data_IF_562073692331
#
_entry.id   IF_562073692331
#
_cell.length_a   1.000
_cell.length_b   1.000
_cell.length_c   1.000
_cell.angle_alpha   90.00
_cell.angle_beta   90.00
_cell.angle_gamma   90.00
#
_symmetry.space_group_name_H-M   'P 1'
#
loop_
_entity.id
_entity.type
_entity.pdbx_description
1 polymer ?
#
# COMPACT_ATOMS: atom_id res chain seq x y z
N UNK A 1 -43.84 -1.31 -0.58
CA UNK A 1 -42.60 -1.45 -1.13
C UNK A 1 -42.75 -2.18 -2.73
N UNK A 2 -42.24 -1.51 -3.65
CA UNK A 2 -41.98 -1.47 -4.81
C UNK A 2 -41.07 -2.59 -5.00
N UNK A 3 -41.14 -3.04 -5.92
CA UNK A 3 -40.54 -4.78 -5.92
C UNK A 3 -39.16 -4.61 -6.58
N UNK A 4 -38.99 -2.98 -7.60
CA UNK A 4 -38.07 -2.44 -7.83
C UNK A 4 -36.80 -1.95 -7.09
N UNK A 5 -37.63 -1.41 -5.55
CA UNK A 5 -36.87 -1.08 -4.55
C UNK A 5 -36.42 -2.00 -3.48
N UNK A 6 -36.64 -3.30 -3.80
CA UNK A 6 -36.33 -4.54 -2.90
C UNK A 6 -35.34 -5.02 -3.49
N UNK A 7 -35.52 -5.19 -5.11
CA UNK A 7 -34.44 -5.60 -5.83
C UNK A 7 -33.08 -4.40 -5.47
N UNK A 8 -33.11 -3.31 -5.43
CA UNK A 8 -32.11 -2.04 -5.15
C UNK A 8 -31.37 -2.43 -4.62
N UNK A 9 -32.01 -2.54 -2.98
CA UNK A 9 -31.63 -2.56 -2.09
C UNK A 9 -31.04 -4.08 -1.52
N UNK A 10 -31.35 -4.97 -2.23
CA UNK A 10 -30.86 -6.63 -1.64
C UNK A 10 -29.60 -6.51 -2.51
N UNK A 11 -29.30 -6.21 -4.20
CA UNK A 11 -28.19 -5.85 -4.52
C UNK A 11 -27.07 -4.78 -3.89
N UNK A 12 -27.62 -3.79 -3.74
CA UNK A 12 -27.00 -3.15 -3.21
C UNK A 12 -26.18 -3.24 -1.50
N UNK A 13 -26.68 -4.22 -1.17
CA UNK A 13 -26.45 -4.56 -0.25
C UNK A 13 -25.38 -5.73 -0.07
N UNK A 14 -25.73 -6.36 -1.24
CA UNK A 14 -24.55 -7.31 -1.39
C UNK A 14 -23.09 -7.20 -2.26
N UNK A 15 -23.22 -6.00 -3.16
CA UNK A 15 -22.02 -5.17 -3.32
C UNK A 15 -21.41 -5.03 -1.83
N UNK A 16 -22.16 -3.92 -1.20
CA UNK A 16 -21.45 -3.73 -0.18
C UNK A 16 -20.80 -4.31 0.87
N UNK A 17 -21.47 -6.02 1.16
CA UNK A 17 -20.63 -7.05 1.67
C UNK A 17 -19.41 -7.10 0.92
N UNK A 18 -19.10 -7.36 -0.50
CA UNK A 18 -18.55 -7.79 -1.39
C UNK A 18 -16.64 -7.04 -0.92
N UNK A 19 -17.41 -5.87 -1.03
CA UNK A 19 -16.89 -4.21 -0.76
C UNK A 19 -15.50 -3.85 0.33
N UNK A 20 -16.31 -4.13 1.83
CA UNK A 20 -15.78 -4.54 2.81
C UNK A 20 -15.18 -5.77 3.22
N UNK A 21 -15.29 -7.20 2.24
CA UNK A 21 -14.70 -8.03 2.52
C UNK A 21 -13.01 -8.17 2.03
N UNK A 22 -12.99 -7.50 0.93
CA UNK A 22 -11.89 -6.69 -0.08
C UNK A 22 -10.98 -5.61 0.62
N UNK A 23 -12.30 -4.46 1.14
CA UNK A 23 -11.42 -4.11 2.06
C UNK A 23 -10.68 -4.54 3.16
N UNK A 24 -11.31 -4.89 3.65
CA UNK A 24 -10.75 -5.77 5.12
C UNK A 24 -9.68 -6.10 5.12
N UNK A 25 -9.37 -7.47 3.67
CA UNK A 25 -8.85 -8.43 3.40
C UNK A 25 -7.28 -7.86 2.70
N UNK A 26 -7.30 -6.36 2.01
CA UNK A 26 -6.31 -5.38 1.75
C UNK A 26 -5.36 -5.00 3.06
N UNK A 27 -6.45 -4.42 3.61
CA UNK A 27 -6.05 -3.28 4.59
C UNK A 27 -5.88 -4.46 5.99
N UNK A 28 -5.82 -5.55 5.61
CA UNK A 28 -4.73 -6.64 6.54
C UNK A 28 -3.39 -7.68 6.29
N UNK A 29 -3.75 -7.48 4.61
CA UNK A 29 -2.45 -8.11 3.76
C UNK A 29 -1.00 -8.09 4.34
N UNK A 30 -0.61 -9.46 4.92
CA UNK A 30 1.01 -9.15 5.46
C UNK A 30 1.94 -8.96 3.83
N UNK A 31 2.50 -7.68 3.90
CA UNK A 31 3.44 -7.10 2.95
C UNK A 31 4.57 -7.41 2.79
N UNK A 32 4.81 -8.58 4.16
CA UNK A 32 6.41 -9.24 4.14
C UNK A 32 6.65 -10.02 3.03
N UNK A 33 5.97 -11.21 2.57
CA UNK A 33 5.56 -11.76 1.82
C UNK A 33 6.39 -11.72 0.55
N UNK A 34 6.49 -10.19 -0.14
CA UNK A 34 7.08 -9.66 -0.92
C UNK A 34 8.38 -9.75 -1.13
N UNK A 35 9.11 -9.98 -0.28
CA UNK A 35 10.22 -9.95 -0.12
C UNK A 35 10.77 -11.30 -0.14
N UNK A 36 10.00 -12.38 -0.03
CA UNK A 36 10.37 -13.94 0.22
C UNK A 36 10.00 -14.78 -0.97
N UNK A 37 10.64 -13.95 -2.40
CA UNK A 37 10.23 -14.33 -3.92
C UNK A 37 9.04 -14.66 -4.27
N UNK A 38 7.99 -14.10 -3.72
CA UNK A 38 6.25 -14.26 -3.62
C UNK A 38 5.78 -13.91 -4.83
N UNK A 39 7.02 -12.29 -5.54
CA UNK A 39 6.46 -10.94 -6.11
C UNK A 39 5.35 -11.48 -7.55
N UNK A 40 5.72 -12.77 -7.58
CA UNK A 40 4.85 -13.33 -9.26
C UNK A 40 3.83 -13.84 -8.99
N UNK A 41 3.42 -14.35 -7.82
CA UNK A 41 2.41 -14.65 -6.77
C UNK A 41 1.43 -13.14 -6.87
N UNK A 42 1.62 -12.38 -6.11
CA UNK A 42 1.53 -11.63 -5.50
C UNK A 42 0.35 -10.85 -6.64
N UNK A 43 1.99 -10.30 -8.03
CA UNK A 43 1.10 -10.00 -8.99
C UNK A 43 -0.13 -10.75 -9.80
N UNK A 44 -0.12 -11.88 -9.48
CA UNK A 44 -1.26 -12.42 -10.22
C UNK A 44 -2.54 -12.38 -9.18
N UNK A 45 -1.97 -12.23 -7.99
CA UNK A 45 -3.50 -11.95 -6.94
C UNK A 45 -3.91 -10.58 -7.24
N UNK A 46 -2.77 -9.22 -7.55
CA UNK A 46 -3.16 -8.40 -8.33
C UNK A 46 -4.15 -7.88 -9.36
N UNK A 47 -3.48 -9.22 -10.43
CA UNK A 47 -4.44 -9.03 -11.50
C UNK A 47 -5.49 -9.58 -10.95
N UNK A 48 -6.01 -10.78 -10.53
CA UNK A 48 -7.41 -11.49 -10.04
C UNK A 48 -8.02 -10.02 -9.74
N UNK A 49 -7.54 -9.07 -8.68
CA UNK A 49 -8.43 -7.89 -7.77
C UNK A 49 -9.14 -7.12 -9.12
N UNK A 50 -7.89 -6.66 -9.25
CA UNK A 50 -8.52 -5.66 -11.05
C UNK A 50 -9.33 -6.60 -11.88
N UNK A 51 -8.98 -7.46 -12.44
CA UNK A 51 -10.34 -7.81 -12.59
C UNK A 51 -11.79 -8.24 -12.19
N UNK A 52 -12.04 -8.66 -11.21
CA UNK A 52 -13.22 -8.63 -10.45
C UNK A 52 -13.55 -6.93 -9.82
N UNK A 53 -12.92 -5.79 -9.55
CA UNK A 53 -13.33 -4.82 -9.94
C UNK A 53 -14.18 -4.18 -10.92
N UNK A 54 -12.48 -4.47 -12.05
CA UNK A 54 -13.16 -3.98 -13.68
C UNK A 54 -15.29 -4.88 -13.82
N UNK A 55 -15.08 -5.91 -13.25
CA UNK A 55 -16.77 -6.44 -13.52
C UNK A 55 -17.64 -5.96 -12.74
N UNK A 56 -17.20 -5.38 -11.11
CA UNK A 56 -18.01 -4.92 -10.57
C UNK A 56 -18.10 -3.35 -10.76
N UNK A 57 -17.57 -2.68 -11.61
CA UNK A 57 -17.73 -1.74 -11.86
C UNK A 57 -19.09 -1.64 -12.69
N UNK A 58 -19.40 -2.30 -13.96
CA UNK A 58 -19.95 -3.15 -14.50
C UNK A 58 -21.42 -2.48 -14.26
N UNK A 59 -21.80 -3.60 -12.91
CA UNK A 59 -22.72 -3.89 -11.73
C UNK A 59 -23.42 -2.57 -11.00
N UNK A 60 -22.35 -1.74 -10.35
CA UNK A 60 -22.23 -0.43 -9.85
C UNK A 60 -22.94 0.64 -10.67
N UNK A 61 -22.76 0.62 -11.83
CA UNK A 61 -23.26 1.09 -13.18
C UNK A 61 -24.56 1.22 -13.02
N UNK A 62 -25.10 -0.06 -13.54
CA UNK A 62 -26.28 -0.73 -13.07
C UNK A 62 -26.95 -0.12 -11.99
N UNK A 63 -26.61 -0.45 -10.61
CA UNK A 63 -26.98 0.10 -9.57
C UNK A 63 -27.49 1.44 -9.64
N UNK A 64 -26.86 2.49 -9.71
CA UNK A 64 -26.62 3.53 -10.00
C UNK A 64 -28.04 4.10 -10.96
N UNK A 65 -28.04 3.64 -12.15
CA UNK A 65 -29.47 4.24 -13.14
C UNK A 65 -30.54 3.69 -12.30
N UNK A 66 -30.40 2.32 -11.98
CA UNK A 66 -31.42 1.77 -11.11
C UNK A 66 -31.80 2.57 -9.82
N UNK A 67 -31.04 2.85 -8.50
CA UNK A 67 -31.08 4.01 -7.95
C UNK A 67 -32.08 5.15 -8.24
N UNK A 68 -31.33 6.13 -9.10
CA UNK A 68 -31.73 7.20 -10.02
C UNK A 68 -33.45 7.30 -10.45
N UNK A 69 -33.47 6.07 -11.20
CA UNK A 69 -34.60 5.96 -11.60
C UNK A 69 -36.17 5.67 -10.43
N UNK A 70 -35.34 4.91 -9.41
CA UNK A 70 -35.98 5.12 -7.98
C UNK A 70 -36.48 5.74 -7.36
N UNK A 71 -35.67 7.05 -7.45
CA UNK A 71 -35.44 8.33 -7.33
C UNK A 71 -36.62 9.06 -7.61
N UNK A 72 -36.97 8.95 -9.03
CA UNK A 72 -37.50 9.68 -10.23
C UNK A 72 -39.03 9.62 -9.91
N UNK A 73 -39.06 8.13 -9.46
CA UNK A 73 -40.73 7.59 -9.21
C UNK A 73 -41.34 7.77 -7.89
N UNK A 74 -40.37 7.59 -7.28
CA UNK A 74 -41.08 7.59 -5.50
C UNK A 74 -40.18 8.69 -4.73
N UNK A 75 -40.12 9.82 -4.48
CA UNK A 75 -39.31 10.86 -3.70
C UNK A 75 -39.41 10.34 -2.38
N UNK A 76 -40.51 9.55 -1.36
CA UNK A 76 -40.05 9.17 0.08
C UNK A 76 -39.28 8.22 -0.29
N UNK A 77 -38.85 7.43 -0.79
CA UNK A 77 -37.54 6.76 -0.32
C UNK A 77 -36.13 6.94 -1.34
N UNK A 78 -36.36 8.39 -1.79
CA UNK A 78 -34.84 8.99 -2.42
C UNK A 78 -33.81 8.52 -1.30
N UNK A 79 -34.03 9.42 0.50
CA UNK A 79 -32.97 9.07 1.44
C UNK A 79 -32.51 7.78 1.66
N UNK A 80 -33.03 6.65 1.41
CA UNK A 80 -32.39 5.57 1.63
C UNK A 80 -32.14 5.23 0.46
N UNK A 81 -32.46 5.28 -1.48
CA UNK A 81 -31.51 4.86 -2.29
C UNK A 81 -30.20 6.20 -2.05
N UNK A 82 -30.36 6.74 -1.99
CA UNK A 82 -29.23 7.71 -1.56
C UNK A 82 -28.23 7.63 -0.94
N UNK A 83 -28.63 6.87 1.02
CA UNK A 83 -28.11 6.58 1.55
C UNK A 83 -27.09 5.19 0.97
N UNK A 84 -27.33 4.33 0.67
CA UNK A 84 -27.16 2.82 -0.66
C UNK A 84 -26.02 3.61 -1.00
N UNK A 85 -26.40 4.55 -2.31
CA UNK A 85 -25.23 4.82 -3.18
C UNK A 85 -24.10 5.93 -3.00
N UNK A 86 -24.18 6.42 -1.66
CA UNK A 86 -23.40 7.33 -1.25
C UNK A 86 -22.45 5.85 -0.33
N UNK A 87 -23.16 4.72 0.09
CA UNK A 87 -22.03 4.00 0.87
C UNK A 87 -21.66 3.24 -0.12
N UNK A 88 -22.34 2.79 -1.51
CA UNK A 88 -21.22 1.99 -2.65
C UNK A 88 -20.18 2.99 -2.98
N UNK A 89 -20.54 4.22 -3.39
CA UNK A 89 -19.48 5.07 -3.99
C UNK A 89 -18.15 5.49 -2.99
N UNK A 90 -18.23 5.06 -1.48
CA UNK A 90 -17.65 5.54 -0.69
C UNK A 90 -16.35 4.64 -0.60
N UNK A 91 -17.13 3.10 -0.94
CA UNK A 91 -16.31 1.87 0.10
C UNK A 91 -15.44 1.45 -1.78
N UNK A 92 -16.52 1.54 -2.64
CA UNK A 92 -15.52 1.68 -3.76
C UNK A 92 -14.49 2.59 -4.22
N UNK A 93 -14.51 3.88 -3.70
CA UNK A 93 -13.38 4.52 -3.64
C UNK A 93 -12.10 4.35 -2.74
N UNK A 94 -12.61 3.63 -1.59
CA UNK A 94 -11.51 3.61 -0.51
C UNK A 94 -10.69 2.08 -1.15
N UNK A 95 -11.66 1.20 -1.58
CA UNK A 95 -11.01 0.09 -2.70
C UNK A 95 -10.36 0.18 -3.50
N UNK A 96 -10.26 1.56 -4.29
CA UNK A 96 -9.23 2.09 -5.38
C UNK A 96 -7.98 2.66 -4.59
N UNK A 97 -8.41 3.25 -3.60
CA UNK A 97 -7.23 3.93 -3.23
C UNK A 97 -6.15 2.29 -2.55
N UNK A 98 -6.97 1.55 -1.96
CA UNK A 98 -5.83 0.51 -1.52
C UNK A 98 -5.38 -0.55 -3.16
N UNK A 99 -6.04 -0.20 -3.86
CA UNK A 99 -5.00 -0.89 -5.34
C UNK A 99 -3.96 0.06 -5.84
N UNK A 100 -4.15 1.20 -5.18
CA UNK A 100 -2.95 2.40 -5.53
C UNK A 100 -1.35 1.78 -4.51
N UNK A 101 -1.93 1.56 -3.26
CA UNK A 101 -0.88 0.81 -2.17
C UNK A 101 -0.60 -0.49 -2.62
N UNK A 102 -1.25 -1.18 -3.39
CA UNK A 102 -1.09 -2.27 -3.52
C UNK A 102 0.01 -2.37 -5.31
N UNK A 103 -0.46 -1.36 -6.00
CA UNK A 103 0.91 -1.72 -7.13
C UNK A 103 2.10 -0.67 -6.68
N UNK A 104 1.59 0.12 -6.24
CA UNK A 104 3.49 0.48 -5.13
C UNK A 104 3.76 -0.41 -4.54
N UNK A 105 3.58 -1.06 -3.34
CA UNK A 105 4.02 -2.19 -3.27
C UNK A 105 5.05 -3.19 -4.36
N UNK A 106 4.25 -3.45 -4.95
CA UNK A 106 4.40 -4.50 -6.45
C UNK A 106 5.62 -3.59 -7.22
N UNK A 107 5.81 -2.33 -7.27
CA UNK A 107 6.82 -2.06 -8.11
C UNK A 107 7.59 -1.34 -7.21
N UNK A 108 7.65 -0.87 -6.10
CA UNK A 108 8.78 -1.32 -4.92
C UNK A 108 9.83 -2.62 -5.02
N UNK A 109 8.86 -3.68 -4.54
CA UNK A 109 9.71 -4.68 -4.24
C UNK A 109 10.56 -5.67 -5.63
N UNK A 110 9.95 -5.40 -6.83
CA UNK A 110 10.45 -5.19 -8.12
C UNK A 110 11.75 -4.29 -8.15
N UNK A 111 12.32 -3.02 -7.90
CA UNK A 111 12.79 -2.11 -7.92
C UNK A 111 14.05 -2.41 -6.83
N UNK A 112 13.55 -2.97 -5.41
CA UNK A 112 14.54 -3.42 -4.90
C UNK A 112 15.10 -4.77 -5.47
N UNK A 113 14.36 -5.66 -5.58
CA UNK A 113 15.07 -7.46 -6.13
C UNK A 113 15.92 -7.17 -7.48
N UNK A 114 15.80 -6.43 -8.13
CA UNK A 114 16.69 -5.91 -9.27
C UNK A 114 17.93 -4.92 -9.15
N UNK A 115 17.42 -4.15 -8.17
CA UNK A 115 18.54 -3.85 -7.63
C UNK A 115 20.06 -4.47 -6.70
N UNK A 116 19.49 -5.25 -5.76
CA UNK A 116 20.04 -6.42 -5.00
C UNK A 116 20.50 -7.61 -5.98
N UNK A 117 20.23 -7.68 -7.27
CA UNK A 117 20.82 -8.53 -8.09
C UNK A 117 21.65 -7.76 -8.70
N UNK A 118 21.58 -6.44 -9.04
CA UNK A 118 22.65 -6.03 -10.01
C UNK A 118 23.71 -5.21 -8.97
N UNK A 119 23.63 -5.48 -7.55
CA UNK A 119 24.84 -5.28 -7.02
C UNK A 119 25.73 -6.59 -6.72
N UNK A 120 24.75 -8.25 -6.60
CA UNK A 120 25.79 -9.34 -6.68
C UNK A 120 26.02 -9.29 -7.41
N UNK A 121 25.61 -9.05 -9.03
CA UNK A 121 26.39 -9.11 -10.39
C UNK A 121 27.86 -8.04 -10.11
N UNK A 122 27.81 -6.61 -9.44
CA UNK A 122 28.86 -6.30 -8.79
C UNK A 122 29.80 -6.56 -8.76
N UNK A 123 29.84 -6.98 -7.16
CA UNK A 123 30.04 -7.68 -6.54
C UNK A 123 30.92 -8.62 -6.34
N UNK A 124 30.15 -9.59 -7.63
CA UNK A 124 31.00 -10.98 -8.05
C UNK A 124 32.14 -10.82 -9.13
N UNK A 125 31.62 -9.43 -10.10
CA UNK A 125 32.76 -9.36 -10.89
C UNK A 125 34.05 -8.31 -10.43
N UNK A 126 33.61 -7.63 -9.56
CA UNK A 126 34.99 -6.70 -8.18
C UNK A 126 35.60 -7.77 -7.96
N UNK A 127 34.90 -8.90 -7.19
CA UNK A 127 36.07 -9.73 -6.42
C UNK A 127 36.34 -10.65 -7.55
N UNK A 128 35.84 -11.36 -8.30
CA UNK A 128 36.46 -11.79 -9.77
C UNK A 128 37.98 -11.58 -10.16
N UNK A 129 37.65 -9.86 -10.28
CA UNK A 129 39.02 -8.69 -10.89
C UNK A 129 40.06 -9.22 -9.48
N UNK A 130 39.82 -8.94 -8.17
CA UNK A 130 40.81 -8.60 -6.94
C UNK A 130 41.28 -10.13 -6.90
N UNK A 131 40.77 -11.37 -7.47
CA UNK A 131 41.78 -13.08 -7.40
C UNK A 131 42.41 -12.66 -8.80
N UNK A 132 41.87 -12.07 -9.79
CA UNK A 132 42.32 -12.56 -11.16
C UNK A 132 43.88 -11.28 -10.84
N UNK A 133 43.84 -10.52 -10.36
CA UNK A 133 44.93 -9.13 -9.63
C UNK A 133 45.82 -10.04 -8.98
N UNK A 134 45.37 -10.73 -7.96
CA UNK A 134 46.37 -11.76 -6.93
C UNK A 134 47.48 -12.59 -7.74
N UNK A 135 46.31 -13.27 -8.42
CA UNK A 135 47.07 -14.24 -9.35
C UNK A 135 48.57 -13.98 -10.60
N UNK A 136 47.78 -12.84 -11.04
CA UNK A 136 48.63 -11.79 -11.59
C UNK A 136 49.91 -11.65 -10.86
N UNK A 137 49.62 -10.70 -9.91
CA UNK A 137 51.03 -10.12 -8.99
C UNK A 137 51.89 -11.48 -8.51
N UNK A 138 51.06 -12.37 -8.08
CA UNK A 138 52.31 -13.90 -7.77
C UNK A 138 52.71 -14.37 -8.84
N UNK A 139 52.27 -14.61 -9.82
CA UNK A 139 52.93 -14.61 -11.68
C UNK A 139 54.28 -13.84 -11.82
N UNK A 140 53.83 -12.27 -11.09
CA UNK A 140 55.24 -11.19 -11.65
C UNK A 140 56.26 -11.87 -10.63
N UNK A 141 56.17 -11.91 -9.71
CA UNK A 141 57.26 -12.65 -8.37
C UNK A 141 58.15 -13.41 -8.49
N UNK A 142 57.32 -14.68 -9.84
CA UNK A 142 57.90 -15.90 -10.51
C UNK A 142 58.50 -15.64 -12.06
N UNK A 143 58.45 -14.21 -12.54
CA UNK A 143 58.60 -14.12 -13.79
C UNK A 143 60.30 -13.72 -13.64
N UNK A 144 60.86 -14.60 -14.76
CA UNK A 144 62.84 -14.80 -14.96
C UNK A 144 62.76 -13.87 -16.36
N UNK A 145 62.19 -13.94 -17.45
CA UNK A 145 62.38 -13.56 -18.54
C UNK A 145 61.82 -12.04 -19.22
N UNK A 146 62.33 -11.47 -19.78
CA UNK A 146 61.52 -9.94 -20.27
C UNK A 146 60.14 -10.19 -20.94
N UNK A 147 60.15 -11.27 -22.04
CA UNK A 147 58.87 -11.70 -22.31
C UNK A 147 57.68 -11.58 -21.70
N UNK A 148 58.01 -12.60 -20.35
CA UNK A 148 57.08 -13.13 -19.19
C UNK A 148 56.58 -11.87 -18.94
N UNK A 149 57.29 -10.79 -18.67
CA UNK A 149 57.29 -9.76 -18.06
C UNK A 149 56.80 -8.61 -18.97
N UNK A 150 56.61 -8.67 -20.21
CA UNK A 150 55.89 -7.99 -21.03
C UNK A 150 54.37 -8.81 -21.53
N UNK A 151 54.54 -10.16 -20.82
CA UNK A 151 52.70 -10.64 -20.90
C UNK A 151 52.16 -10.31 -20.11
N UNK A 152 52.84 -10.33 -18.88
CA UNK A 152 52.36 -10.16 -17.81
C UNK A 152 51.78 -8.37 -17.44
N UNK A 153 52.50 -7.35 -17.72
CA UNK A 153 52.31 -6.05 -18.28
C UNK A 153 50.93 -5.93 -18.68
N UNK A 154 51.17 -6.51 -20.08
CA UNK A 154 50.02 -6.34 -21.41
C UNK A 154 48.35 -6.92 -20.71
N UNK A 155 48.59 -7.99 -19.92
CA UNK A 155 47.32 -8.49 -18.78
C UNK A 155 46.79 -7.81 -17.43
N UNK A 156 47.87 -7.02 -16.76
CA UNK A 156 47.57 -6.07 -16.06
C UNK A 156 47.08 -4.71 -16.71
N UNK A 157 47.50 -4.43 -17.71
CA UNK A 157 46.67 -3.02 -18.25
C UNK A 157 45.19 -3.27 -18.74
N UNK A 158 44.87 -4.73 -19.76
CA UNK A 158 43.89 -5.04 -19.84
C UNK A 158 42.73 -5.30 -18.79
N UNK A 159 43.19 -5.87 -17.39
CA UNK A 159 42.25 -5.73 -16.30
C UNK A 159 42.15 -4.44 -15.72
N UNK A 160 42.99 -3.65 -15.69
CA UNK A 160 42.81 -2.37 -15.27
C UNK A 160 41.71 -1.61 -15.99
N UNK A 161 41.97 -1.81 -17.36
CA UNK A 161 40.91 -1.37 -18.42
C UNK A 161 39.74 -1.80 -18.26
N UNK A 162 39.28 -2.97 -17.75
CA UNK A 162 38.19 -3.79 -17.26
C UNK A 162 37.45 -3.21 -15.93
N UNK A 163 38.46 -2.99 -14.88
CA UNK A 163 38.31 -2.25 -13.54
C UNK A 163 37.33 -0.87 -13.83
N UNK A 164 38.17 -0.24 -14.54
CA UNK A 164 38.08 1.34 -14.50
C UNK A 164 36.53 1.21 -15.25
N UNK A 165 36.31 0.30 -16.53
CA UNK A 165 35.51 0.39 -16.86
C UNK A 165 34.05 -0.13 -16.33
N UNK A 166 33.98 -0.28 -15.09
CA UNK A 166 32.89 -0.83 -14.12
C UNK A 166 32.64 0.38 -13.42
N UNK A 167 33.42 1.76 -13.34
CA UNK A 167 32.63 2.91 -12.42
C UNK A 167 31.64 3.74 -12.51
N UNK A 168 30.92 3.21 -13.96
CA UNK A 168 29.98 4.06 -14.10
C UNK A 168 28.62 2.86 -14.05
N UNK A 169 29.14 1.64 -13.76
CA UNK A 169 28.16 1.01 -13.38
C UNK A 169 27.79 1.05 -12.18
N UNK A 170 29.13 1.38 -11.09
CA UNK A 170 28.94 1.54 -9.40
C UNK A 170 28.38 2.77 -9.06
N UNK A 171 28.30 3.84 -10.05
CA UNK A 171 28.23 4.87 -9.71
C UNK A 171 26.73 5.14 -10.06
N UNK A 172 25.95 4.17 -11.06
CA UNK A 172 24.23 4.33 -11.23
C UNK A 172 23.60 3.17 -9.86
N UNK A 173 24.53 2.55 -9.76
CA UNK A 173 24.15 1.64 -8.67
C UNK A 173 24.15 2.25 -7.11
N UNK A 174 25.05 3.39 -6.91
CA UNK A 174 24.94 4.43 -5.70
C UNK A 174 23.74 5.33 -5.90
N UNK A 175 23.30 6.07 -7.40
CA UNK A 175 22.08 6.48 -7.44
C UNK A 175 21.00 5.84 -7.28
N UNK A 176 20.62 4.86 -7.70
CA UNK A 176 19.63 3.90 -7.30
C UNK A 176 19.35 4.00 -5.61
N UNK A 177 20.93 3.57 -5.40
CA UNK A 177 20.51 3.36 -3.97
C UNK A 177 19.69 3.91 -2.80
N UNK A 178 19.49 5.28 -3.35
CA UNK A 178 19.13 6.51 -2.43
C UNK A 178 17.85 6.45 -2.77
N UNK A 179 17.02 5.30 -3.90
CA UNK A 179 15.57 5.25 -3.95
C UNK A 179 15.46 3.72 -3.55
N UNK A 180 16.17 2.99 -3.00
CA UNK A 180 15.60 1.91 -2.53
C UNK A 180 15.05 2.07 -0.93
N UNK A 181 13.70 1.28 -1.07
CA UNK A 181 12.82 1.63 0.24
C UNK A 181 13.49 -0.06 1.35
N UNK A 182 14.03 -0.13 2.38
CA UNK A 182 14.07 -1.21 3.31
C UNK A 182 13.18 -1.82 3.48
N UNK A 183 12.76 -3.01 3.46
CA UNK A 183 11.84 -3.79 3.76
C UNK A 183 11.23 -3.10 4.92
N UNK A 184 10.11 -3.89 5.35
CA UNK A 184 9.59 -3.52 6.64
C UNK A 184 9.74 -4.86 7.84
N UNK A 185 10.09 -4.05 8.63
CA UNK A 185 10.98 -5.10 9.94
C UNK A 185 9.86 -6.26 10.09
N UNK A 186 10.05 -7.66 10.11
CA UNK A 186 8.61 -8.50 10.59
C UNK A 186 8.58 -9.14 11.85
N UNK A 187 9.74 -8.21 12.95
CA UNK A 187 9.52 -8.03 13.99
C UNK A 187 10.03 -6.87 14.83
N UNK A 188 8.73 -5.72 15.10
CA UNK A 188 9.17 -4.66 15.65
C UNK A 188 10.07 -4.95 17.38
N UNK A 189 10.97 -5.45 17.75
CA UNK A 189 11.23 -5.11 18.72
C UNK A 189 11.62 -4.15 19.80
N UNK A 190 11.12 -3.43 20.55
CA UNK A 190 11.04 -2.18 21.35
C UNK A 190 12.87 -2.45 21.74
N UNK A 191 13.52 -3.18 21.91
CA UNK A 191 14.77 -2.84 22.51
C UNK A 191 15.85 -2.75 21.39
N UNK A 192 15.86 -3.14 19.80
CA UNK A 192 16.94 -3.31 19.13
C UNK A 192 16.53 -1.89 18.82
N UNK A 193 17.41 -0.78 18.92
CA UNK A 193 17.68 0.48 17.66
C UNK A 193 17.52 0.14 16.31
N UNK A 194 17.87 -0.87 15.76
CA UNK A 194 17.56 -1.24 14.38
C UNK A 194 16.44 -1.42 13.86
N UNK A 195 15.84 -2.35 14.91
CA UNK A 195 14.54 -2.94 14.23
C UNK A 195 13.55 -1.82 14.94
N UNK A 196 13.61 -0.79 15.66
CA UNK A 196 12.44 -0.03 16.24
C UNK A 196 11.81 0.73 14.67
N UNK A 197 10.81 0.49 14.84
CA UNK A 197 10.27 1.82 13.48
C UNK A 197 10.03 3.21 14.17
N UNK A 198 10.24 2.93 15.76
CA UNK A 198 9.89 4.63 16.50
C UNK A 198 10.62 5.08 15.87
N UNK A 199 10.68 6.92 15.47
CA UNK A 199 11.42 7.80 14.81
C UNK A 199 11.41 7.38 12.86
N UNK A 200 11.06 6.21 12.76
CA UNK A 200 11.23 6.21 11.25
C UNK A 200 9.91 7.34 10.28
N UNK A 201 10.60 7.79 8.98
CA UNK A 201 9.61 8.59 8.78
C UNK A 201 8.83 7.53 7.55
N UNK A 202 7.63 7.46 7.31
CA UNK A 202 6.77 7.07 6.73
C UNK A 202 6.24 7.39 5.36
N UNK A 203 6.26 6.81 4.29
CA UNK A 203 6.01 7.91 3.13
C UNK A 203 4.20 7.43 2.77
N UNK A 204 3.08 8.05 2.78
CA UNK A 204 1.58 7.65 2.17
C UNK A 204 1.38 7.50 1.15
N UNK A 205 1.21 6.09 0.45
CA UNK A 205 0.96 5.69 -0.83
C UNK A 205 -0.48 6.19 -1.19
N UNK A 206 -1.63 6.08 -0.55
CA UNK A 206 -2.92 6.12 -0.80
C UNK A 206 -3.44 7.57 -0.22
N UNK A 207 -4.31 7.90 -0.53
CA UNK A 207 -5.05 10.00 -0.28
C UNK A 207 -5.92 8.64 1.10
N UNK A 208 -6.49 9.53 2.00
CA UNK A 208 -7.92 8.88 2.70
C UNK A 208 -8.28 10.45 3.78
N UNK A 209 -9.71 10.58 3.43
CA UNK A 209 -10.22 12.08 3.76
C UNK A 209 -11.63 11.63 4.60
N UNK A 210 -11.83 11.76 5.71
CA UNK A 210 -12.98 10.83 6.65
C UNK A 210 -14.42 11.92 5.96
N UNK A 211 -14.07 13.21 5.94
CA UNK A 211 -15.55 14.05 4.72
C UNK A 211 -15.86 12.96 3.32
N UNK A 212 -15.08 12.40 3.04
CA UNK A 212 -15.74 11.80 1.23
C UNK A 212 -16.12 10.56 2.06
N UNK A 213 -15.94 10.35 3.09
CA UNK A 213 -15.98 8.70 3.48
C UNK A 213 -17.65 8.99 4.97
N UNK A 214 -17.64 9.80 5.51
CA UNK A 214 -18.73 10.30 6.46
C UNK A 214 -19.84 11.39 6.24
N UNK A 215 -20.09 11.68 4.94
CA UNK A 215 -21.00 12.59 4.89
C UNK A 215 -22.44 12.06 4.83
N UNK A 216 -23.15 11.83 5.60
CA UNK A 216 -24.16 11.89 5.44
C UNK A 216 -24.95 11.86 7.56
N UNK A 217 -24.56 12.88 8.36
CA UNK A 217 -25.01 13.15 9.26
C UNK A 217 -24.48 15.29 9.48
N UNK A 218 -24.70 16.00 8.95
CA UNK A 218 -24.89 18.01 8.88
C UNK A 218 -25.92 18.14 8.21
N UNK A 219 -27.02 17.81 9.03
CA UNK A 219 -28.42 19.06 9.59
C UNK A 219 -28.71 18.23 10.79
N UNK A 220 -28.17 17.95 11.70
CA UNK A 220 -28.46 17.94 13.02
C UNK A 220 -27.88 18.78 13.79
N UNK A 221 -27.39 20.29 13.80
CA UNK A 221 -26.82 21.11 15.03
C UNK A 221 -27.87 20.51 16.35
N UNK A 222 -26.54 19.93 17.23
CA UNK A 222 -27.06 19.38 18.92
C UNK A 222 -26.31 18.61 19.30
N UNK A 223 -25.56 19.36 20.49
CA UNK A 223 -24.60 18.58 20.82
C UNK A 223 -24.96 17.35 21.06
N UNK A 224 -23.25 16.34 20.95
CA UNK A 224 -23.00 15.27 21.50
C UNK A 224 -23.48 15.21 22.79
N UNK A 225 -24.56 15.26 23.66
CA UNK A 225 -24.75 14.47 25.41
C UNK A 225 -25.52 13.71 25.36
N UNK A 226 -24.69 12.52 25.74
CA UNK A 226 -25.51 11.28 26.32
C UNK A 226 -26.90 11.54 27.36
N UNK A 227 -27.39 11.08 26.47
CA UNK A 227 -29.18 11.20 26.84
C UNK A 227 -29.59 9.59 27.05
N UNK A 228 -29.55 8.56 27.86
CA UNK A 228 -30.87 7.56 28.52
C UNK A 228 -31.67 8.11 28.08
N UNK A 229 -32.83 7.68 27.57
CA UNK A 229 -33.76 7.92 28.34
C UNK A 229 -34.85 7.09 27.15
N UNK A 230 -35.92 6.10 27.44
CA UNK A 230 -37.27 5.70 26.58
C UNK A 230 -38.16 6.85 26.47
N UNK A 231 -39.00 6.11 25.18
CA UNK A 231 -39.90 6.73 24.89
C UNK A 231 -40.28 7.11 23.66
N UNK A 232 -39.85 6.55 22.12
CA UNK A 232 -40.42 6.37 21.07
C UNK A 232 -41.20 5.41 19.81
N UNK A 233 -42.01 4.81 20.06
CA UNK A 233 -42.00 3.14 19.64
C UNK A 233 -42.39 3.05 18.14
N UNK A 234 -42.00 4.38 17.24
CA UNK A 234 -42.52 4.52 15.72
C UNK A 234 -41.71 4.61 14.95
N UNK A 235 -40.82 5.47 15.14
CA UNK A 235 -39.41 5.98 14.49
C UNK A 235 -37.76 5.05 15.02
N UNK A 236 -37.70 4.25 15.43
CA UNK A 236 -36.38 3.69 16.04
C UNK A 236 -35.81 2.40 15.16
N UNK A 237 -36.80 2.23 14.45
CA UNK A 237 -36.80 0.39 13.90
C UNK A 237 -36.20 0.65 12.26
N UNK A 238 -36.25 1.38 11.55
CA UNK A 238 -35.67 2.09 10.34
C UNK A 238 -34.25 2.35 10.71
N UNK A 239 -34.20 3.23 12.06
CA UNK A 239 -32.65 3.65 12.11
C UNK A 239 -31.40 2.69 12.55
N UNK A 240 -32.10 1.97 13.60
CA UNK A 240 -31.24 0.87 14.07
C UNK A 240 -31.18 -0.67 12.68
N UNK A 241 -32.09 -0.73 12.11
CA UNK A 241 -31.22 -1.57 10.96
C UNK A 241 -30.68 -1.22 9.87
N UNK A 242 -30.79 0.45 9.54
CA UNK A 242 -30.05 0.67 8.65
C UNK A 242 -28.51 1.26 9.13
N UNK A 243 -28.16 1.92 10.39
CA UNK A 243 -26.89 1.46 11.12
C UNK A 243 -26.44 0.34 11.28
N UNK A 244 -26.74 -0.80 10.92
CA UNK A 244 -25.92 -2.26 11.01
C UNK A 244 -25.61 -2.51 9.70
N UNK A 245 -25.87 -1.92 8.68
CA UNK A 245 -26.35 -2.07 6.75
C UNK A 245 -25.08 -1.26 6.58
N UNK A 246 -24.86 -0.06 7.29
CA UNK A 246 -23.77 0.72 6.24
C UNK A 246 -22.63 1.08 7.53
N UNK A 247 -21.46 0.24 8.27
CA UNK A 247 -20.64 0.10 8.41
C UNK A 247 -19.97 0.91 8.24
N UNK A 248 -19.15 1.77 8.70
CA UNK A 248 -17.43 2.70 7.50
C UNK A 248 -16.44 1.98 7.31
N UNK A 249 -16.06 1.99 6.56
CA UNK A 249 -14.81 1.55 5.56
C UNK A 249 -13.58 0.95 6.43
N UNK A 250 -13.17 0.31 6.17
CA UNK A 250 -12.47 -0.93 7.18
C UNK A 250 -11.58 0.10 7.33
N UNK A 251 -10.98 1.17 8.04
CA UNK A 251 -10.01 2.12 8.53
C UNK A 251 -9.37 1.85 9.67
N UNK A 252 -8.56 1.70 10.43
CA UNK A 252 -7.71 2.00 11.88
C UNK A 252 -8.45 3.41 12.69
N UNK A 253 -9.22 2.61 13.62
CA UNK A 253 -9.85 3.88 14.51
C UNK A 253 -8.95 4.25 14.99
N UNK A 254 -7.83 5.48 14.71
CA UNK A 254 -7.02 6.41 15.74
C UNK A 254 -7.87 7.42 15.61
N UNK A 255 -7.79 8.31 17.07
CA UNK A 255 -8.13 9.31 17.77
C UNK A 255 -8.20 10.63 17.39
N UNK A 256 -7.42 10.68 16.47
CA UNK A 256 -6.94 12.13 15.61
C UNK A 256 -6.45 12.17 13.92
N UNK A 257 -6.25 11.01 13.35
CA UNK A 257 -5.79 11.22 11.67
C UNK A 257 -6.73 11.42 10.89
N UNK A 258 -7.25 13.08 10.97
CA UNK A 258 -8.42 13.34 10.38
C UNK A 258 -8.70 13.44 8.73
N UNK A 259 -7.24 13.28 8.40
CA UNK A 259 -6.74 13.37 6.41
C UNK A 259 -5.46 13.24 6.55
N UNK A 260 -5.21 12.77 5.46
CA UNK A 260 -3.83 12.47 4.59
C UNK A 260 -4.27 12.69 3.14
N UNK A 261 -3.32 12.71 2.08
CA UNK A 261 -2.90 12.65 1.04
C UNK A 261 -1.56 11.61 0.68
N UNK A 262 -1.27 10.81 -0.60
CA UNK A 262 -0.42 10.31 -1.35
C UNK A 262 0.40 11.10 -1.08
N UNK A 263 1.59 10.48 -0.82
CA UNK A 263 3.00 11.55 -1.05
C UNK A 263 2.95 12.17 0.70
N UNK A 264 1.88 12.43 1.41
CA UNK A 264 2.37 13.12 2.92
C UNK A 264 3.46 12.04 3.48
N UNK A 265 4.24 12.64 4.76
CA UNK A 265 5.16 12.04 5.89
C UNK A 265 4.43 11.94 6.91
N UNK A 266 4.60 10.76 7.38
CA UNK A 266 4.55 10.14 8.77
C UNK A 266 5.88 9.81 9.35
N UNK A 267 5.51 10.31 10.99
CA UNK A 267 6.42 9.82 11.96
C UNK A 267 5.99 8.42 12.90
N UNK A 268 6.42 7.91 12.64
CA UNK A 268 6.09 6.49 13.91
C UNK A 268 6.51 7.23 15.13
N UNK A 269 5.90 7.06 15.80
CA UNK A 269 5.55 7.38 17.67
C UNK A 269 5.35 6.23 18.58
N UNK A 270 6.05 6.17 19.32
CA UNK A 270 5.37 5.17 20.68
C UNK A 270 4.63 5.94 21.78
N UNK A 271 3.28 5.44 21.66
CA UNK A 271 2.73 5.68 23.26
C UNK A 271 2.97 5.51 24.31
N UNK A 272 3.37 6.61 25.36
CA UNK A 272 3.64 6.73 26.06
C UNK A 272 3.12 6.00 27.46
N UNK A 273 2.23 6.16 27.45
CA UNK A 273 0.57 5.33 27.99
C UNK A 273 0.40 3.80 27.96
N UNK A 274 0.27 3.50 26.49
CA UNK A 274 0.00 1.79 25.95
C UNK A 274 0.90 1.57 25.53
N UNK A 275 1.87 1.95 25.24
CA UNK A 275 3.21 1.53 24.00
C UNK A 275 2.94 1.03 22.92
N UNK A 276 1.91 1.26 22.20
CA UNK A 276 0.99 1.46 21.12
C UNK A 276 1.65 2.11 20.04
N UNK A 277 1.96 1.77 18.75
CA UNK A 277 2.89 2.76 17.92
C UNK A 277 1.55 3.22 17.36
N UNK A 278 1.75 4.97 16.82
CA UNK A 278 1.22 5.97 16.57
C UNK A 278 1.79 6.18 15.20
N UNK A 279 1.04 7.59 14.79
CA UNK A 279 1.67 7.96 13.84
C UNK A 279 1.36 10.09 14.01
N UNK A 280 2.33 10.41 13.51
CA UNK A 280 2.53 12.10 13.85
C UNK A 280 2.64 12.61 12.34
N UNK A 281 1.69 13.43 11.62
CA UNK A 281 1.82 14.12 10.68
C UNK A 281 3.27 14.91 10.56
N UNK A 282 4.28 14.80 9.69
CA UNK A 282 5.03 15.98 9.52
C UNK A 282 5.13 16.70 8.42
N UNK A 283 5.02 17.90 8.47
CA UNK A 283 5.11 18.89 7.23
C UNK A 283 6.37 19.25 7.03
N UNK A 284 7.01 18.55 6.06
CA UNK A 284 8.71 18.78 5.98
C UNK A 284 9.05 18.19 4.67
#
# INVERSE_FOLDING_TARGET
>A
MSKSLLEFVERAHNELIWLREHESFEVTRDWTEIYHNELDRIRIDFQKLMHEIHEKEIVYSELSVLGSSIQLENYDVTDLVQTYLNALERHWAWLLQLTYCFEAHIEQSARFQSFFNDVEQCELLLTTSLEELRCLYESTLNATTTEQGETLLKQLQELHTRVIGQESFIFQLVDISQEIIPPIPSHVDARDSSTTLIGRRIRVLCSFQPKDYFSDNQSYSGDVSIVNSANTSHLSIANASISSIIEPIFWPVGNNTGYFDKGDFFIILENPENHKLQVSYSIT
#
